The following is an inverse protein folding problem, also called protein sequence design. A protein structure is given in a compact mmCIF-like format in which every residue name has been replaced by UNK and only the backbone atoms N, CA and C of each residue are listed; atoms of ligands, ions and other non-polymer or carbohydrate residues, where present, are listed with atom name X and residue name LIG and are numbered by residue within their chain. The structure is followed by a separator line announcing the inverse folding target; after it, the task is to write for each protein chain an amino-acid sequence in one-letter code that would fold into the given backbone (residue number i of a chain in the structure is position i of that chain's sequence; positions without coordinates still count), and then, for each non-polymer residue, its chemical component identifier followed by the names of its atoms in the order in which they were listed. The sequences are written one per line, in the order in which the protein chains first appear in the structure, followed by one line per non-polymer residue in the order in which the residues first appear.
data_IF_509006675930
#
_entry.id   IF_509006675930
#
_cell.length_a   1.000
_cell.length_b   1.000
_cell.length_c   1.000
_cell.angle_alpha   90.00
_cell.angle_beta   90.00
_cell.angle_gamma   90.00
#
_symmetry.space_group_name_H-M   'P 1'
#
loop_
_entity.id
_entity.type
_entity.pdbx_description
1 polymer ?
#
# COMPACT_ATOMS: atom_id res chain seq x y z
N UNK A 1 -22.78 50.85 44.64
CA UNK A 1 -21.90 51.77 43.61
C UNK A 1 -20.72 51.43 43.29
N UNK A 2 -19.50 51.53 44.04
CA UNK A 2 -18.33 51.37 43.63
C UNK A 2 -17.71 49.78 43.67
N UNK A 3 -18.58 49.06 44.64
CA UNK A 3 -18.80 47.20 44.43
C UNK A 3 -19.28 46.98 43.31
N UNK A 4 -20.34 47.77 42.91
CA UNK A 4 -21.13 47.08 41.33
C UNK A 4 -20.22 47.44 40.53
N UNK A 5 -19.29 47.98 40.14
CA UNK A 5 -18.32 48.71 39.53
C UNK A 5 -17.78 47.81 39.12
N UNK A 6 -16.80 47.83 40.25
CA UNK A 6 -15.75 46.05 40.51
C UNK A 6 -15.79 44.84 40.30
N UNK A 7 -17.67 44.68 40.17
CA UNK A 7 -17.65 43.54 39.76
C UNK A 7 -18.20 42.99 38.43
N UNK A 8 -18.91 44.34 37.64
CA UNK A 8 -18.80 44.47 36.04
C UNK A 8 -17.58 44.16 35.77
N UNK A 9 -16.23 45.23 36.18
CA UNK A 9 -15.33 45.08 35.47
C UNK A 9 -14.06 43.53 35.44
N UNK A 10 -14.84 42.77 36.37
CA UNK A 10 -14.39 41.30 36.48
C UNK A 10 -14.99 40.44 35.66
N UNK A 11 -16.27 40.58 35.53
CA UNK A 11 -17.39 39.61 34.52
C UNK A 11 -16.63 39.87 32.75
N UNK A 12 -16.35 41.57 33.06
CA UNK A 12 -15.95 41.62 31.55
C UNK A 12 -14.58 41.18 31.22
N UNK A 13 -13.56 41.02 31.74
CA UNK A 13 -12.33 40.67 31.88
C UNK A 13 -12.42 39.13 32.05
N UNK A 14 -13.52 38.57 32.60
CA UNK A 14 -13.69 36.77 32.37
C UNK A 14 -14.31 37.23 31.04
N UNK A 15 -15.42 37.15 30.49
CA UNK A 15 -15.94 37.07 29.23
C UNK A 15 -14.58 37.55 28.26
N UNK A 16 -13.84 38.54 28.22
CA UNK A 16 -12.72 38.74 27.23
C UNK A 16 -11.86 37.33 27.31
N UNK A 17 -11.45 37.10 28.40
CA UNK A 17 -10.97 35.66 28.75
C UNK A 17 -11.24 34.41 28.12
N UNK A 18 -12.82 34.24 28.17
CA UNK A 18 -13.35 33.17 28.05
C UNK A 18 -13.02 33.01 26.15
N UNK A 19 -13.76 34.70 25.46
CA UNK A 19 -13.86 34.74 23.99
C UNK A 19 -12.62 34.72 23.21
N UNK A 20 -11.26 34.96 24.36
CA UNK A 20 -10.00 34.31 23.37
C UNK A 20 -9.71 33.14 23.36
N UNK A 21 -9.85 32.35 24.38
CA UNK A 21 -10.24 30.60 24.52
C UNK A 21 -10.92 30.19 23.31
N UNK A 22 -12.36 30.48 23.55
CA UNK A 22 -12.91 29.97 22.54
C UNK A 22 -12.75 30.51 20.81
N UNK A 23 -11.99 31.64 20.70
CA UNK A 23 -11.68 31.87 19.37
C UNK A 23 -10.36 30.95 18.95
N UNK A 24 -9.47 30.74 19.63
CA UNK A 24 -8.02 30.04 19.89
C UNK A 24 -8.52 28.58 20.11
N UNK A 25 -9.28 27.93 20.17
CA UNK A 25 -9.89 26.34 19.87
C UNK A 25 -10.74 26.28 19.11
N UNK A 26 -11.49 27.34 18.45
CA UNK A 26 -12.16 27.23 17.23
C UNK A 26 -11.32 27.47 15.94
N UNK A 27 -10.12 28.08 16.16
CA UNK A 27 -9.03 28.35 14.75
C UNK A 27 -8.26 26.76 14.90
N UNK A 28 -8.18 26.48 16.16
CA UNK A 28 -7.00 25.08 16.23
C UNK A 28 -8.06 23.83 15.41
N UNK A 29 -9.29 23.76 15.65
CA UNK A 29 -10.77 23.04 15.13
C UNK A 29 -10.41 23.15 13.89
N UNK A 30 -10.49 24.26 13.39
CA UNK A 30 -10.54 24.15 11.56
C UNK A 30 -9.65 24.25 11.20
N UNK A 31 -8.11 24.24 11.74
CA UNK A 31 -6.76 24.11 11.08
C UNK A 31 -6.94 22.51 11.02
N UNK A 32 -6.92 21.96 12.25
CA UNK A 32 -7.08 19.91 12.11
C UNK A 32 -8.41 19.84 11.62
N UNK A 33 -9.47 20.21 11.11
CA UNK A 33 -10.56 19.61 9.89
C UNK A 33 -10.32 19.82 8.78
N UNK A 34 -9.49 21.20 8.37
CA UNK A 34 -8.60 21.10 6.95
C UNK A 34 -7.29 20.08 6.96
N UNK A 35 -6.81 19.77 8.08
CA UNK A 35 -5.69 18.70 7.83
C UNK A 35 -6.23 17.42 7.48
N UNK A 36 -7.48 17.01 8.64
CA UNK A 36 -8.06 16.06 8.00
C UNK A 36 -8.63 15.84 6.64
N UNK A 37 -9.27 16.95 6.16
CA UNK A 37 -9.92 16.99 5.19
C UNK A 37 -8.89 16.52 3.79
N UNK A 38 -7.44 16.96 4.13
CA UNK A 38 -6.55 16.94 3.09
C UNK A 38 -5.84 15.28 3.10
N UNK A 39 -5.71 14.86 4.19
CA UNK A 39 -5.41 13.30 3.98
C UNK A 39 -6.82 12.35 3.88
N UNK A 40 -8.01 12.58 3.73
CA UNK A 40 -8.50 12.14 3.75
C UNK A 40 -9.06 12.11 2.25
N UNK A 41 -8.70 13.38 1.47
CA UNK A 41 -8.84 12.95 0.11
C UNK A 41 -7.76 12.86 -0.88
N UNK A 42 -6.29 12.66 -0.13
CA UNK A 42 -5.39 12.05 -0.53
C UNK A 42 -5.71 10.96 -0.75
N UNK A 43 -5.78 9.96 0.66
CA UNK A 43 -6.14 8.47 0.70
C UNK A 43 -6.91 7.99 0.07
N UNK A 44 -8.21 8.98 -0.05
CA UNK A 44 -9.43 8.49 -1.23
C UNK A 44 -8.63 8.66 -3.32
N UNK A 45 -7.86 9.43 -3.40
CA UNK A 45 -7.34 9.54 -4.48
C UNK A 45 -6.69 8.87 -4.83
N UNK A 46 -5.42 8.20 -3.49
CA UNK A 46 -4.75 6.76 -3.62
C UNK A 46 -5.14 5.21 -4.12
N UNK A 47 -6.47 5.02 -2.88
CA UNK A 47 -7.17 4.18 -2.93
C UNK A 47 -8.32 4.12 -4.56
N UNK A 48 -8.45 5.20 -4.91
CA UNK A 48 -9.06 4.74 -6.41
C UNK A 48 -8.12 4.77 -7.31
N UNK A 49 -7.09 5.40 -7.81
CA UNK A 49 -5.55 4.94 -8.37
C UNK A 49 -5.27 3.30 -8.19
N UNK A 50 -5.29 2.84 -7.18
CA UNK A 50 -5.44 1.77 -6.75
C UNK A 50 -5.70 0.62 -7.37
N UNK A 51 -7.01 0.97 -6.99
CA UNK A 51 -8.34 -0.01 -7.67
C UNK A 51 -8.13 0.14 -8.72
N UNK A 52 -8.10 1.08 -9.55
CA UNK A 52 -8.10 1.07 -11.15
C UNK A 52 -7.13 0.22 -11.91
N UNK A 53 -5.68 0.21 -10.91
CA UNK A 53 -4.75 -0.63 -11.55
C UNK A 53 -4.79 -1.75 -11.11
N UNK A 54 -5.35 -2.30 -9.75
CA UNK A 54 -5.84 -3.39 -9.32
C UNK A 54 -6.54 -4.22 -10.60
N UNK A 55 -7.79 -3.72 -10.89
CA UNK A 55 -8.40 -3.77 -12.12
C UNK A 55 -8.18 -4.17 -13.07
N UNK A 56 -7.00 -3.50 -13.94
CA UNK A 56 -6.41 -3.72 -15.05
C UNK A 56 -5.28 -4.75 -15.05
N UNK A 57 -4.90 -5.06 -13.67
CA UNK A 57 -4.06 -5.97 -13.73
C UNK A 57 -4.54 -7.66 -13.95
N UNK A 58 -6.09 -7.56 -13.01
CA UNK A 58 -6.51 -8.41 -13.22
C UNK A 58 -7.54 -9.30 -14.73
N UNK A 59 -7.67 -7.86 -15.28
CA UNK A 59 -8.08 -8.30 -16.42
C UNK A 59 -6.94 -8.91 -17.58
N UNK A 60 -5.79 -8.55 -16.85
CA UNK A 60 -4.23 -8.35 -17.77
C UNK A 60 -4.35 -10.12 -17.45
N UNK A 61 -4.58 -10.58 -16.21
CA UNK A 61 -4.46 -11.88 -15.78
C UNK A 61 -5.67 -12.61 -16.36
N UNK A 62 -6.40 -12.35 -16.33
CA UNK A 62 -7.72 -13.05 -17.19
C UNK A 62 -7.31 -13.05 -18.35
N UNK A 63 -6.71 -12.12 -19.24
CA UNK A 63 -6.75 -12.64 -20.56
C UNK A 63 -5.08 -13.60 -20.82
N UNK A 64 -4.72 -13.53 -20.27
CA UNK A 64 -3.32 -14.62 -19.95
C UNK A 64 -3.95 -15.84 -19.40
N UNK A 65 -5.00 -16.14 -18.86
CA UNK A 65 -5.64 -17.15 -18.15
C UNK A 65 -6.19 -18.13 -19.38
N UNK A 66 -6.82 -16.78 -19.82
CA UNK A 66 -7.86 -17.33 -21.47
C UNK A 66 -6.77 -17.84 -22.21
N UNK A 67 -6.21 -17.18 -22.25
CA UNK A 67 -5.04 -17.56 -23.23
C UNK A 67 -4.11 -18.95 -23.38
N UNK A 68 -3.62 -19.29 -21.80
CA UNK A 68 -2.90 -20.58 -21.70
C UNK A 68 -4.40 -21.39 -21.65
N UNK A 69 -5.70 -21.48 -21.24
CA UNK A 69 -6.70 -21.85 -21.25
C UNK A 69 -7.06 -22.44 -22.88
N UNK A 70 -7.21 -21.22 -23.53
CA UNK A 70 -7.52 -21.91 -25.39
C UNK A 70 -6.09 -22.82 -25.73
N UNK A 71 -4.95 -22.56 -25.02
CA UNK A 71 -4.06 -23.27 -25.59
C UNK A 71 -3.99 -25.15 -25.16
N UNK A 72 -4.58 -24.91 -23.73
CA UNK A 72 -5.08 -26.11 -23.16
C UNK A 72 -6.43 -26.90 -23.41
N UNK A 73 -7.28 -25.90 -24.04
CA UNK A 73 -8.20 -26.96 -24.64
C UNK A 73 -8.35 -26.60 -26.16
N UNK A 74 -6.93 -26.35 -26.75
CA UNK A 74 -6.11 -26.60 -27.98
C UNK A 74 -4.97 -27.40 -27.67
N UNK A 75 -4.96 -27.58 -26.62
CA UNK A 75 -4.40 -29.77 -26.43
C UNK A 75 -5.87 -29.90 -27.02
N UNK A 76 -5.77 -30.42 -28.37
CA UNK A 76 -6.32 -31.25 -29.85
C UNK A 76 -6.53 -32.37 -28.61
N UNK A 77 -7.97 -32.77 -28.07
CA UNK A 77 -8.45 -34.62 -27.57
C UNK A 77 -6.95 -35.26 -27.85
N UNK A 78 -6.11 -35.43 -26.96
CA UNK A 78 -5.17 -35.92 -26.65
C UNK A 78 -4.51 -36.98 -27.66
N UNK A 79 -5.60 -37.81 -27.87
CA UNK A 79 -6.34 -38.49 -29.11
C UNK A 79 -5.90 -37.91 -30.34
N UNK A 80 -6.57 -37.39 -31.05
CA UNK A 80 -6.34 -36.25 -32.17
C UNK A 80 -5.03 -35.70 -32.72
N UNK A 81 -4.39 -35.43 -31.44
CA UNK A 81 -2.85 -34.74 -31.63
C UNK A 81 -2.03 -36.43 -31.41
N UNK A 82 -2.49 -37.56 -31.23
CA UNK A 82 -1.41 -38.65 -31.05
C UNK A 82 -2.18 -39.13 -32.44
N UNK A 83 -3.44 -39.03 -33.20
CA UNK A 83 -3.65 -39.57 -34.20
C UNK A 83 -2.84 -38.90 -35.41
N UNK A 84 -2.88 -37.28 -35.63
CA UNK A 84 -1.90 -36.64 -36.14
C UNK A 84 -0.75 -36.65 -36.63
N UNK A 85 -0.09 -36.71 -35.20
CA UNK A 85 1.56 -37.14 -35.46
C UNK A 85 1.88 -38.59 -35.58
N UNK A 86 0.89 -39.06 -35.22
CA UNK A 86 0.75 -40.88 -36.07
C UNK A 86 1.27 -41.01 -37.12
N UNK A 87 -0.31 -40.33 -37.81
CA UNK A 87 -0.52 -40.34 -39.82
C UNK A 87 1.26 -39.36 -39.93
N UNK A 88 1.80 -38.17 -39.03
CA UNK A 88 2.87 -37.92 -39.80
C UNK A 88 4.35 -38.78 -39.42
N UNK A 89 4.16 -39.66 -38.90
CA UNK A 89 5.01 -40.28 -38.15
C UNK A 89 4.93 -41.68 -39.40
N UNK A 90 3.88 -42.01 -39.59
CA UNK A 90 3.54 -43.06 -41.01
C UNK A 90 3.90 -42.67 -42.10
N UNK A 91 3.87 -40.90 -42.47
CA UNK A 91 4.27 -40.59 -43.93
C UNK A 91 5.95 -40.94 -43.89
N UNK A 92 6.65 -40.87 -43.14
CA UNK A 92 7.55 -40.63 -43.12
C UNK A 92 8.27 -42.54 -43.47
N UNK A 93 9.02 -41.94 -44.86
CA UNK A 93 8.96 -43.73 -45.68
C UNK A 93 10.63 -44.10 -45.07
N UNK A 94 11.58 -43.28 -45.00
CA UNK A 94 12.92 -43.86 -44.78
C UNK A 94 13.28 -43.85 -43.19
N UNK A 95 14.44 -44.62 -42.84
CA UNK A 95 14.84 -44.49 -41.15
C UNK A 95 15.73 -42.99 -41.29
N UNK A 96 16.04 -42.61 -42.24
CA UNK A 96 17.08 -41.29 -42.41
C UNK A 96 16.07 -40.16 -41.93
N UNK A 97 15.12 -39.92 -42.83
CA UNK A 97 13.81 -38.82 -42.30
C UNK A 97 13.37 -39.16 -40.63
N UNK A 98 13.33 -40.00 -40.12
CA UNK A 98 12.71 -40.13 -39.18
C UNK A 98 14.02 -39.86 -38.04
N UNK A 99 15.28 -39.74 -38.30
CA UNK A 99 16.52 -39.52 -37.62
C UNK A 99 16.60 -37.82 -37.65
N UNK A 100 16.34 -37.27 -38.53
CA UNK A 100 16.85 -36.02 -38.91
C UNK A 100 15.07 -35.03 -38.10
N UNK A 101 13.85 -36.20 -38.40
CA UNK A 101 12.81 -35.13 -38.04
C UNK A 101 12.84 -35.69 -36.15
N UNK A 102 13.21 -36.62 -35.85
CA UNK A 102 14.05 -36.77 -34.02
C UNK A 102 14.79 -35.63 -33.51
N UNK A 103 15.70 -35.68 -34.57
CA UNK A 103 16.91 -34.13 -33.79
C UNK A 103 16.59 -33.36 -33.91
N UNK A 104 15.46 -32.74 -34.93
CA UNK A 104 14.56 -31.47 -34.49
C UNK A 104 13.74 -31.53 -33.52
N UNK A 105 13.33 -32.63 -33.18
CA UNK A 105 12.08 -32.27 -32.24
C UNK A 105 13.02 -32.51 -30.86
N UNK A 106 14.21 -33.21 -30.50
CA UNK A 106 14.84 -32.95 -29.56
C UNK A 106 15.64 -31.62 -29.49
N UNK A 107 15.77 -30.88 -30.03
CA UNK A 107 16.28 -29.77 -30.52
C UNK A 107 14.96 -28.56 -29.78
N UNK A 108 13.77 -28.66 -29.95
CA UNK A 108 12.56 -28.07 -30.37
C UNK A 108 12.62 -27.86 -28.65
N UNK A 109 12.34 -29.52 -28.19
CA UNK A 109 12.17 -29.53 -26.54
C UNK A 109 13.31 -28.78 -25.99
N UNK A 110 14.86 -28.82 -26.28
CA UNK A 110 15.38 -28.34 -25.71
C UNK A 110 15.61 -26.86 -25.20
N UNK A 111 14.64 -26.21 -26.18
CA UNK A 111 14.36 -24.62 -26.16
C UNK A 111 13.33 -24.71 -25.57
N UNK A 112 12.65 -25.16 -25.77
CA UNK A 112 11.02 -24.66 -25.05
C UNK A 112 11.23 -25.29 -23.76
N UNK A 113 12.70 -25.83 -22.93
CA UNK A 113 12.89 -26.35 -22.16
C UNK A 113 13.36 -25.19 -21.22
N UNK A 114 14.58 -24.85 -22.43
CA UNK A 114 15.41 -23.49 -21.74
C UNK A 114 14.46 -22.06 -21.27
N UNK A 115 13.43 -22.30 -22.23
CA UNK A 115 12.74 -20.78 -22.39
C UNK A 115 11.77 -20.87 -21.05
N UNK A 116 11.11 -22.14 -21.28
CA UNK A 116 10.67 -22.51 -18.87
C UNK A 116 11.49 -22.07 -18.00
N UNK A 117 12.36 -22.21 -18.16
CA UNK A 117 13.68 -22.41 -17.28
C UNK A 117 13.74 -20.77 -16.66
N UNK A 118 14.04 -20.01 -18.15
CA UNK A 118 14.12 -18.25 -18.20
C UNK A 118 12.83 -18.03 -17.54
N UNK A 119 11.45 -18.27 -17.98
CA UNK A 119 10.52 -17.78 -17.58
C UNK A 119 10.12 -17.75 -16.27
N UNK A 120 10.19 -18.91 -15.40
CA UNK A 120 10.49 -19.38 -14.14
C UNK A 120 11.26 -18.54 -13.07
N UNK A 121 12.42 -18.14 -13.55
CA UNK A 121 13.63 -17.41 -13.05
C UNK A 121 13.08 -15.71 -12.99
N UNK A 122 12.43 -15.36 -14.20
CA UNK A 122 12.02 -13.99 -14.14
C UNK A 122 10.70 -13.83 -13.11
N UNK A 123 9.53 -14.63 -13.02
CA UNK A 123 8.96 -15.14 -12.70
C UNK A 123 9.12 -15.10 -10.39
N UNK A 124 10.37 -15.38 -10.43
CA UNK A 124 10.62 -15.58 -9.23
C UNK A 124 11.07 -14.03 -8.90
N UNK A 125 11.83 -13.71 -9.24
CA UNK A 125 12.81 -12.52 -9.29
C UNK A 125 11.67 -11.34 -9.04
N UNK A 126 10.78 -11.42 -9.72
CA UNK A 126 9.24 -10.35 -9.89
C UNK A 126 8.54 -10.61 -8.40
N UNK A 127 8.36 -11.55 -8.17
CA UNK A 127 7.54 -12.13 -6.63
C UNK A 127 8.54 -11.75 -5.70
N UNK A 128 9.78 -12.03 -5.75
CA UNK A 128 10.77 -11.62 -4.55
C UNK A 128 10.54 -9.63 -4.46
N UNK A 129 10.59 -9.14 -5.51
CA UNK A 129 11.03 -7.66 -5.83
C UNK A 129 9.02 -7.48 -5.38
N UNK A 130 8.48 -7.93 -5.76
CA UNK A 130 7.11 -7.66 -4.79
C UNK A 130 7.00 -7.61 -3.24
N UNK A 131 7.62 -8.73 -2.75
CA UNK A 131 7.71 -8.88 -1.22
C UNK A 131 8.45 -8.05 -0.73
N UNK A 132 9.48 -7.15 -1.49
CA UNK A 132 10.37 -6.48 -0.85
C UNK A 132 9.73 -5.52 -0.45
N UNK A 133 9.61 -4.93 -2.04
CA UNK A 133 8.22 -3.43 -1.86
C UNK A 133 7.33 -3.62 -1.07
N UNK A 134 6.34 -4.49 -0.98
CA UNK A 134 5.50 -4.46 -0.17
C UNK A 134 6.15 -4.64 1.74
N UNK A 135 7.01 -5.64 2.27
CA UNK A 135 7.69 -5.35 3.32
C UNK A 135 8.08 -3.69 3.40
N UNK A 136 9.15 -2.97 2.68
CA UNK A 136 9.36 -1.66 2.49
C UNK A 136 7.96 -0.68 2.52
N UNK A 137 6.85 -0.45 1.96
CA UNK A 137 5.43 -0.16 2.37
C UNK A 137 5.12 0.01 3.74
N UNK A 138 5.54 -1.22 4.03
CA UNK A 138 4.40 -1.32 5.16
C UNK A 138 5.45 -1.23 6.37
N UNK A 139 6.76 -1.22 6.68
CA UNK A 139 7.63 -0.27 7.62
C UNK A 139 8.06 1.00 7.14
N UNK A 140 7.63 1.70 6.22
CA UNK A 140 7.70 3.34 6.38
C UNK A 140 6.30 3.66 6.99
N UNK A 141 4.81 2.51 6.64
CA UNK A 141 3.69 3.02 7.02
C UNK A 141 4.28 2.92 8.57
N UNK A 142 4.63 1.48 9.25
CA UNK A 142 5.01 1.50 10.47
C UNK A 142 5.46 2.50 11.38
N UNK A 143 6.94 3.26 10.54
CA UNK A 143 7.85 4.48 10.81
C UNK A 143 6.69 6.14 10.75
N UNK A 144 6.02 5.70 10.17
CA UNK A 144 4.91 7.06 9.89
C UNK A 144 3.83 6.98 10.90
N UNK A 145 3.37 5.52 11.58
CA UNK A 145 2.18 5.75 12.55
C UNK A 145 3.08 5.70 13.59
N UNK A 146 4.67 5.52 14.17
CA UNK A 146 5.08 5.81 15.21
C UNK A 146 5.58 7.12 15.14
N UNK A 147 6.17 8.22 13.90
CA UNK A 147 6.04 9.66 13.77
C UNK A 147 4.96 10.09 14.58
N UNK A 148 4.00 9.72 13.84
CA UNK A 148 2.47 10.65 14.16
C UNK A 148 2.06 9.99 15.77
N UNK A 149 2.61 9.12 16.56
CA UNK A 149 2.57 8.47 17.89
C UNK A 149 3.34 9.17 18.53
N UNK A 150 4.58 9.63 18.15
CA UNK A 150 5.45 10.34 19.15
C UNK A 150 4.80 11.79 19.27
N UNK A 151 4.54 12.72 17.70
CA UNK A 151 3.85 13.59 18.02
C UNK A 151 2.66 14.08 18.98
N UNK A 152 1.86 13.14 19.11
CA UNK A 152 1.14 13.10 19.69
C UNK A 152 0.92 12.32 21.31
N UNK A 153 2.20 12.01 21.70
CA UNK A 153 2.58 12.03 22.92
C UNK A 153 3.76 13.19 23.32
N UNK A 154 3.68 14.06 22.48
CA UNK A 154 4.45 15.80 23.03
C UNK A 154 3.63 16.11 23.62
N UNK A 155 3.54 16.21 25.01
CA UNK A 155 3.07 17.29 25.90
C UNK A 155 4.27 18.52 26.18
N UNK A 156 3.80 19.33 26.44
CA UNK A 156 4.77 20.84 26.00
C UNK A 156 5.16 20.60 27.80
N UNK A 157 6.40 21.16 28.01
CA UNK A 157 6.77 21.29 29.36
C UNK A 157 5.99 21.66 30.10
N UNK A 158 5.22 21.39 30.93
CA UNK A 158 4.39 22.23 32.28
C UNK A 158 6.00 22.87 32.88
N UNK A 159 5.94 23.93 32.57
CA UNK A 159 6.47 25.15 33.65
C UNK A 159 5.73 25.04 35.19
N UNK A 160 6.56 24.20 35.96
CA UNK A 160 5.92 24.38 37.49
C UNK A 160 6.74 25.54 38.06
N UNK A 161 5.55 26.58 38.03
CA UNK A 161 5.53 28.14 38.86
C UNK A 161 6.07 27.31 40.50
N UNK A 162 7.11 27.43 40.97
CA UNK A 162 6.87 27.29 42.56
C UNK A 162 6.44 28.63 42.97
N UNK A 163 5.68 28.93 44.02
CA UNK A 163 5.24 29.30 44.65
C UNK A 163 5.25 28.99 46.30
N UNK A 164 6.90 29.48 46.47
CA UNK A 164 7.08 29.43 47.99
C UNK A 164 6.14 30.41 48.47
N UNK A 165 5.27 29.55 49.64
CA UNK A 165 4.75 30.12 50.16
C UNK A 165 4.82 29.56 52.00
N UNK A 166 5.73 30.43 52.23
CA UNK A 166 4.99 30.65 53.97
C UNK A 166 6.13 31.65 54.98
N UNK A 167 5.71 32.68 55.13
CA UNK A 167 6.45 33.35 56.22
C UNK A 167 6.03 33.32 58.22
N UNK A 168 6.51 32.30 58.44
CA UNK A 168 6.63 32.12 60.17
C UNK A 168 7.41 33.55 60.41
N UNK A 169 6.34 34.21 60.86
CA UNK A 169 6.43 35.60 62.29
C UNK A 169 7.31 34.84 63.52
N UNK A 170 7.96 35.46 63.84
CA UNK A 170 8.90 34.88 65.00
C UNK A 170 9.43 36.49 65.51
N UNK A 171 8.62 37.09 66.42
CA UNK A 171 9.18 37.90 66.85
C UNK A 171 9.41 37.47 69.01
N UNK A 172 10.50 38.24 69.64
CA UNK A 172 10.45 37.88 70.86
C UNK A 172 9.52 39.11 71.83
#
# INVERSE_FOLDING_TARGET
MNQDVRQWLNEIKSLQQQLTEVVRDREAALESAAQWRQLYNTEAQQRRTEAKINQQTIASLQAQIQKLQSFSSSIPDETKNITLHQQQVEELQTIEEVKIKLVEVLLERDRAREEINNLASILKQEQTRHSETRKNLTSALGDAVDLLSNTQKYQPPTIKFGIDTNPTLDRP
#
